data_IF_726071728699
#
_entry.id   IF_726071728699
#
_cell.length_a   1.000
_cell.length_b   1.000
_cell.length_c   1.000
_cell.angle_alpha   90.00
_cell.angle_beta   90.00
_cell.angle_gamma   90.00
#
_symmetry.space_group_name_H-M   'P 1'
#
loop_
_entity.id
_entity.type
_entity.pdbx_description
1 polymer ?
#
# COMPACT_ATOMS: atom_id res chain seq x y z
N UNK A 1 23.84 -7.80 -3.40
CA UNK A 1 22.33 -6.85 -2.99
C UNK A 1 22.75 -6.31 -1.50
N UNK A 2 22.52 -5.17 -1.56
CA UNK A 2 22.96 -4.72 0.04
C UNK A 2 21.63 -5.53 0.84
N UNK A 3 21.68 -6.12 2.46
CA UNK A 3 20.98 -6.72 3.24
C UNK A 3 19.59 -5.73 3.60
N UNK A 4 19.88 -4.41 3.46
CA UNK A 4 18.99 -3.42 4.00
C UNK A 4 17.73 -3.70 2.81
N UNK A 5 18.41 -4.04 1.59
CA UNK A 5 17.44 -3.81 0.21
C UNK A 5 16.74 -5.00 0.39
N UNK A 6 17.48 -5.73 0.04
CA UNK A 6 16.56 -7.46 0.67
C UNK A 6 15.01 -7.57 1.45
N UNK A 7 16.09 -7.06 3.03
CA UNK A 7 14.51 -6.80 3.73
C UNK A 7 13.52 -5.96 4.01
N UNK A 8 13.69 -4.86 2.85
CA UNK A 8 12.76 -3.81 2.77
C UNK A 8 11.83 -4.45 1.75
N UNK A 9 12.70 -5.27 0.51
CA UNK A 9 11.93 -6.13 -0.35
C UNK A 9 10.69 -6.77 0.29
N UNK A 10 10.85 -7.93 0.93
CA UNK A 10 10.69 -8.74 1.93
C UNK A 10 9.57 -8.14 2.90
N UNK A 11 9.61 -7.28 3.59
CA UNK A 11 8.85 -6.61 4.34
C UNK A 11 7.59 -6.30 3.54
N UNK A 12 7.92 -5.61 2.43
CA UNK A 12 6.89 -5.04 1.45
C UNK A 12 6.02 -6.30 0.74
N UNK A 13 6.91 -7.19 0.53
CA UNK A 13 5.85 -8.33 -0.04
C UNK A 13 4.84 -9.11 1.11
N UNK A 14 5.58 -9.11 2.64
CA UNK A 14 4.14 -9.54 3.59
C UNK A 14 3.38 -8.46 3.47
N UNK A 15 4.03 -7.21 3.62
CA UNK A 15 2.52 -6.13 3.98
C UNK A 15 1.70 -6.61 2.52
N UNK A 16 1.77 -6.94 1.23
CA UNK A 16 1.28 -6.83 0.12
C UNK A 16 -0.16 -8.11 0.47
N UNK A 17 0.58 -9.37 1.09
CA UNK A 17 0.59 -10.56 1.48
C UNK A 17 -0.76 -10.25 2.11
N UNK A 18 -0.25 -9.89 3.44
CA UNK A 18 -1.32 -9.31 4.36
C UNK A 18 -2.63 -8.74 4.50
N UNK A 19 -2.40 -7.68 3.96
CA UNK A 19 -3.46 -6.43 3.32
C UNK A 19 -4.45 -7.16 2.43
N UNK A 20 -3.83 -8.13 1.01
CA UNK A 20 -4.26 -8.74 0.61
C UNK A 20 -5.63 -9.86 0.88
N UNK A 21 -4.70 -10.42 1.94
CA UNK A 21 -5.83 -11.68 2.81
C UNK A 21 -7.09 -10.57 3.71
N UNK A 22 -6.25 -9.47 4.48
CA UNK A 22 -7.30 -9.00 5.52
C UNK A 22 -8.31 -8.05 4.82
N UNK A 23 -8.10 -7.52 3.25
CA UNK A 23 -9.36 -6.94 2.66
C UNK A 23 -10.44 -8.00 2.36
N UNK A 24 -10.25 -9.33 2.65
CA UNK A 24 -11.25 -9.90 2.35
C UNK A 24 -12.49 -10.00 3.93
N UNK A 25 -12.11 -9.60 5.14
CA UNK A 25 -12.59 -9.40 6.00
C UNK A 25 -12.92 -8.17 6.38
N UNK A 26 -14.63 -8.01 6.02
CA UNK A 26 -15.10 -7.04 6.84
C UNK A 26 -15.15 -6.63 8.49
N UNK A 27 -14.96 -5.51 8.77
CA UNK A 27 -15.42 -5.01 10.27
C UNK A 27 -16.35 -5.07 10.80
N UNK A 28 -17.07 -6.05 11.44
CA UNK A 28 -18.08 -6.53 11.61
C UNK A 28 -18.83 -5.57 12.91
N UNK A 29 -18.34 -5.03 14.03
CA UNK A 29 -17.89 -4.41 15.02
C UNK A 29 -18.43 -2.90 14.44
N UNK A 30 -19.99 -2.36 15.53
CA UNK A 30 -20.97 -0.88 15.20
C UNK A 30 -21.25 -0.88 13.50
N UNK A 31 -21.49 -1.54 13.12
CA UNK A 31 -22.05 -1.87 11.55
C UNK A 31 -20.66 -1.43 10.57
N UNK A 32 -19.65 -1.38 10.51
CA UNK A 32 -18.46 -0.99 10.06
C UNK A 32 -18.36 -1.79 8.66
N UNK A 33 -19.15 -3.42 8.95
CA UNK A 33 -18.53 -4.20 7.56
C UNK A 33 -19.44 -3.61 6.16
N UNK A 34 -19.94 -2.60 5.95
CA UNK A 34 -20.59 -1.77 4.91
C UNK A 34 -19.08 -0.54 4.64
N UNK A 35 -18.27 -0.30 5.60
CA UNK A 35 -17.59 0.73 5.41
C UNK A 35 -16.08 0.67 5.55
N UNK A 36 -15.38 -0.81 6.09
CA UNK A 36 -14.46 -0.89 6.52
C UNK A 36 -13.82 -2.42 6.38
N UNK A 37 -12.63 -2.62 6.05
CA UNK A 37 -12.11 -4.30 6.09
C UNK A 37 -10.80 -3.97 6.78
N UNK A 38 -10.23 -4.77 7.53
CA UNK A 38 -8.78 -5.00 8.10
C UNK A 38 -7.82 -4.59 7.73
N UNK A 39 -7.97 -4.76 5.83
CA UNK A 39 -6.70 -4.55 4.91
C UNK A 39 -6.67 -2.77 4.99
N UNK A 40 -7.68 -2.28 5.22
CA UNK A 40 -7.23 -0.74 5.31
C UNK A 40 -6.17 -0.29 6.15
N UNK A 41 -5.99 -1.16 7.30
CA UNK A 41 -4.90 -0.68 8.58
C UNK A 41 -3.84 -1.10 8.27
N UNK A 42 -3.21 -1.69 7.24
CA UNK A 42 -1.88 -2.57 6.85
C UNK A 42 -1.22 -2.35 5.77
N UNK A 43 -2.20 -1.92 5.15
CA UNK A 43 -1.41 -1.36 3.10
C UNK A 43 -0.97 0.37 3.82
N UNK A 44 -0.97 1.24 4.35
CA UNK A 44 0.01 2.30 4.75
C UNK A 44 1.27 2.28 4.72
N UNK A 45 1.57 0.94 5.25
CA UNK A 45 2.80 0.59 5.68
C UNK A 45 3.73 0.29 4.94
N UNK A 46 3.49 -0.13 3.83
CA UNK A 46 3.78 -0.07 2.35
C UNK A 46 4.51 0.86 1.79
N UNK A 47 4.04 2.50 1.65
CA UNK A 47 4.36 3.61 1.51
C UNK A 47 5.17 3.85 2.32
N UNK A 48 5.03 3.67 3.85
CA UNK A 48 6.02 4.29 4.69
C UNK A 48 7.54 3.18 4.64
N UNK A 49 7.65 2.01 4.05
CA UNK A 49 8.62 1.71 3.17
C UNK A 49 9.38 1.88 2.11
N UNK A 50 8.69 2.85 1.44
CA UNK A 50 8.94 3.69 0.09
C UNK A 50 9.23 4.54 0.02
N UNK A 51 8.84 5.12 1.25
CA UNK A 51 8.74 6.58 1.55
C UNK A 51 10.20 6.48 2.04
N UNK A 52 10.50 5.71 3.39
CA UNK A 52 12.03 5.47 3.71
C UNK A 52 12.99 4.91 3.08
N UNK A 53 12.77 4.66 2.18
CA UNK A 53 13.82 3.86 0.79
C UNK A 53 14.11 4.85 -0.08
N UNK A 54 12.60 5.61 -0.93
CA UNK A 54 13.24 6.76 -1.39
C UNK A 54 13.83 8.14 -0.80
N UNK A 55 13.88 8.05 0.58
CA UNK A 55 14.77 9.00 1.54
C UNK A 55 15.86 8.82 1.44
N UNK A 56 16.07 7.01 2.06
CA UNK A 56 17.59 6.99 2.58
C UNK A 56 18.65 6.75 0.93
N UNK A 57 18.01 6.03 0.03
CA UNK A 57 18.52 5.20 -1.21
C UNK A 57 18.00 5.27 -2.34
N UNK A 58 17.06 7.21 -2.63
CA UNK A 58 16.37 7.58 -3.63
C UNK A 58 15.86 6.71 -4.60
N UNK A 59 15.21 7.71 -5.72
CA UNK A 59 14.18 7.12 -6.43
C UNK A 59 14.30 5.92 -7.27
N UNK A 60 15.81 5.59 -7.50
CA UNK A 60 15.96 4.34 -8.44
C UNK A 60 15.86 2.60 -7.66
N UNK A 61 16.16 3.20 -6.12
CA UNK A 61 16.21 2.31 -4.70
C UNK A 61 14.88 1.94 -4.59
N UNK A 62 13.88 2.65 -3.95
CA UNK A 62 12.63 2.66 -4.23
C UNK A 62 12.00 1.84 -5.09
N UNK A 63 11.77 2.59 -6.56
CA UNK A 63 11.39 1.79 -7.26
C UNK A 63 12.06 -0.14 -7.27
N UNK A 64 12.76 -0.19 -7.27
CA UNK A 64 13.85 -1.71 -7.10
C UNK A 64 12.71 -2.12 -6.05
N UNK A 65 12.53 -1.77 -4.94
CA UNK A 65 12.26 -2.14 -4.00
C UNK A 65 10.65 -2.40 -3.84
N UNK A 66 9.54 -1.42 -4.93
CA UNK A 66 8.38 -2.09 -5.08
C UNK A 66 8.59 -3.01 -5.99
N UNK A 67 8.89 -3.13 -7.18
CA UNK A 67 8.99 -4.20 -8.17
C UNK A 67 9.33 -5.80 -7.60
N UNK A 68 10.47 -5.74 -6.72
CA UNK A 68 10.93 -6.76 -6.01
C UNK A 68 9.75 -7.11 -4.74
N UNK A 69 9.21 -6.25 -4.37
CA UNK A 69 8.05 -6.20 -2.85
C UNK A 69 6.87 -6.57 -3.73
N UNK A 70 6.32 -5.97 -5.00
CA UNK A 70 5.69 -6.81 -6.38
C UNK A 70 5.27 -7.89 -6.59
N UNK A 71 6.64 -8.57 -6.77
CA UNK A 71 7.20 -9.84 -7.20
C UNK A 71 6.76 -11.01 -6.07
N UNK A 72 7.05 -10.52 -5.47
CA UNK A 72 6.71 -11.31 -3.65
C UNK A 72 5.62 -11.79 -3.29
N UNK A 73 5.03 -10.47 -2.95
CA UNK A 73 3.79 -10.36 -2.34
C UNK A 73 2.72 -10.64 -3.14
N UNK A 74 2.50 -10.54 -4.88
CA UNK A 74 1.69 -11.08 -5.90
C UNK A 74 2.24 -12.72 -5.84
N UNK A 75 3.23 -12.76 -5.71
CA UNK A 75 3.49 -15.13 -6.11
C UNK A 75 2.55 -15.16 -4.33
N UNK A 76 2.63 -14.80 -3.24
CA UNK A 76 2.31 -15.04 -2.20
C UNK A 76 1.14 -15.09 -2.12
N UNK A 77 0.29 -14.16 -2.68
CA UNK A 77 -1.32 -13.77 -2.62
C UNK A 77 -1.82 -14.76 -3.48
N UNK A 78 -1.28 -15.31 -4.82
CA UNK A 78 -1.59 -15.87 -5.80
C UNK A 78 -1.44 -17.64 -5.12
N UNK A 79 -0.72 -17.96 -4.10
CA UNK A 79 -0.10 -19.41 -4.02
C UNK A 79 -1.65 -19.58 -2.61
N UNK A 80 -1.13 -18.31 -1.23
CA UNK A 80 -1.55 -18.48 -0.43
C UNK A 80 -3.18 -18.47 0.40
N UNK A 81 -3.57 -16.62 -1.04
CA UNK A 81 -4.55 -16.13 -0.26
C UNK A 81 -5.65 -16.41 -1.99
N UNK A 82 -5.47 -16.68 -3.05
CA UNK A 82 -6.08 -16.50 -3.86
C UNK A 82 -6.69 -17.78 -4.10
N UNK A 83 -8.74 -17.95 -4.02
CA UNK A 83 -9.35 -18.95 -4.62
C UNK A 83 -9.47 -18.95 -6.16
N UNK A 84 -8.95 -19.72 -6.52
CA UNK A 84 -8.77 -19.75 -8.38
C UNK A 84 -10.46 -20.10 -8.35
N UNK A 85 -11.38 -20.87 -7.77
CA UNK A 85 -12.65 -21.17 -8.10
C UNK A 85 -13.90 -20.40 -7.49
N UNK A 86 -13.27 -19.09 -7.04
CA UNK A 86 -13.46 -17.68 -7.13
C UNK A 86 -13.15 -16.74 -7.80
N UNK A 87 -14.39 -16.19 -8.60
CA UNK A 87 -13.91 -15.12 -9.49
C UNK A 87 -13.99 -13.89 -8.83
N UNK A 88 -14.64 -13.46 -7.33
CA UNK A 88 -13.90 -12.17 -6.76
C UNK A 88 -12.46 -12.39 -6.11
N UNK A 89 -12.30 -13.64 -5.50
CA UNK A 89 -11.02 -13.87 -4.85
C UNK A 89 -10.10 -13.56 -6.24
N UNK A 90 -9.93 -13.90 -7.30
CA UNK A 90 -9.26 -13.95 -8.79
C UNK A 90 -9.24 -12.31 -9.08
N UNK A 91 -9.79 -11.47 -8.75
CA UNK A 91 -10.46 -10.11 -9.03
C UNK A 91 -9.68 -9.09 -8.26
N UNK A 92 -9.64 -9.80 -6.82
CA UNK A 92 -8.65 -9.30 -5.58
C UNK A 92 -7.78 -8.91 -6.12
N UNK A 93 -6.77 -10.54 -6.44
CA UNK A 93 -5.62 -10.23 -6.73
C UNK A 93 -5.00 -9.54 -7.56
N UNK A 94 -5.91 -9.26 -9.34
CA UNK A 94 -5.95 -8.79 -10.00
C UNK A 94 -6.01 -7.08 -9.57
N UNK A 95 -6.51 -7.07 -8.85
CA UNK A 95 -7.33 -5.56 -8.67
C UNK A 95 -6.32 -4.87 -7.33
N UNK A 96 -5.80 -5.94 -6.83
CA UNK A 96 -4.16 -5.56 -5.90
C UNK A 96 -3.18 -5.51 -6.16
N UNK A 97 -2.76 -6.17 -7.64
CA UNK A 97 -1.36 -6.11 -7.79
C UNK A 97 -1.32 -5.31 -8.71
N UNK A 98 -2.44 -4.44 -9.72
CA UNK A 98 -2.55 -3.77 -10.64
C UNK A 98 -2.46 -2.72 -9.75
N UNK A 99 -3.25 -2.28 -8.71
CA UNK A 99 -3.46 -1.02 -8.18
C UNK A 99 -2.05 -0.68 -6.72
N UNK A 100 -1.63 -1.37 -6.37
CA UNK A 100 0.20 -1.52 -5.62
C UNK A 100 0.92 -1.19 -6.54
N UNK A 101 0.82 -1.31 -7.67
CA UNK A 101 2.38 -0.89 -8.33
C UNK A 101 2.09 0.61 -8.96
N UNK A 102 0.97 0.73 -9.77
CA UNK A 102 0.74 2.08 -9.99
C UNK A 102 0.68 2.69 -9.00
N UNK A 103 0.41 2.81 -7.80
CA UNK A 103 0.25 3.73 -6.68
C UNK A 103 1.27 3.51 -6.20
N UNK A 104 2.59 3.03 -5.81
CA UNK A 104 3.53 3.18 -5.15
C UNK A 104 4.40 3.66 -6.20
N UNK A 105 4.55 3.03 -7.46
CA UNK A 105 5.56 4.28 -8.42
C UNK A 105 5.05 5.52 -8.37
N UNK A 106 3.21 6.26 -8.38
CA UNK A 106 3.09 6.98 -8.35
C UNK A 106 3.35 7.95 -7.14
N UNK A 107 3.39 7.42 -6.08
CA UNK A 107 4.24 7.73 -4.64
C UNK A 107 5.28 8.07 -5.04
N UNK A 108 6.67 7.20 -5.50
CA UNK A 108 7.77 6.95 -5.43
C UNK A 108 7.94 8.39 -6.34
N UNK A 109 7.27 8.56 -7.43
CA UNK A 109 7.24 9.81 -8.24
C UNK A 109 7.51 10.98 -7.69
N UNK A 110 6.10 11.52 -6.98
CA UNK A 110 5.62 12.49 -6.01
C UNK A 110 6.59 12.43 -4.81
N UNK A 111 7.10 11.78 -3.88
CA UNK A 111 8.39 11.63 -3.13
C UNK A 111 8.92 12.74 -3.57
N UNK A 112 9.72 11.85 -4.77
CA UNK A 112 11.02 12.77 -5.67
C UNK A 112 10.54 13.60 -5.93
N UNK A 113 9.73 14.27 -6.68
CA UNK A 113 9.44 15.24 -6.80
C UNK A 113 9.44 16.45 -5.42
N UNK A 114 8.94 15.90 -4.39
CA UNK A 114 8.77 16.67 -3.46
C UNK A 114 9.84 16.64 -2.44
N UNK A 115 10.65 15.78 -2.27
CA UNK A 115 11.74 15.25 -1.44
C UNK A 115 12.34 16.70 -0.63
N UNK A 116 12.92 17.75 -1.27
CA UNK A 116 13.67 18.53 -0.90
C UNK A 116 12.69 20.09 -0.29
N UNK A 117 11.88 19.85 0.16
CA UNK A 117 10.48 20.29 0.91
C UNK A 117 10.79 19.53 2.72
N UNK A 118 10.18 20.42 3.11
CA UNK A 118 10.07 20.28 4.49
C UNK A 118 9.80 18.17 5.05
N UNK A 119 10.07 18.05 5.77
CA UNK A 119 10.21 16.24 6.12
C UNK A 119 8.97 15.62 6.00
N UNK A 120 8.09 16.13 6.27
CA UNK A 120 6.49 15.69 6.27
C UNK A 120 5.87 15.95 5.05
N UNK A 121 6.21 17.46 4.51
CA UNK A 121 5.75 17.19 3.18
C UNK A 121 5.80 15.90 1.51
N UNK A 122 6.85 15.43 1.67
CA UNK A 122 7.22 14.59 0.34
C UNK A 122 6.23 13.24 0.57
N UNK A 123 6.09 12.85 2.27
CA UNK A 123 5.19 11.32 2.70
C UNK A 123 4.18 11.84 2.38
N UNK A 124 3.77 12.69 3.31
CA UNK A 124 2.37 13.33 3.12
C UNK A 124 1.59 12.89 2.11
N UNK A 125 2.31 14.21 1.31
CA UNK A 125 1.62 14.40 -0.39
C UNK A 125 1.83 13.06 -1.14
N UNK A 126 2.84 12.61 -0.77
CA UNK A 126 2.64 10.84 -1.99
C UNK A 126 2.06 10.09 -1.01
N UNK A 127 1.82 9.68 0.08
CA UNK A 127 0.87 8.60 0.42
C UNK A 127 -0.58 9.10 0.53
N UNK A 128 -0.76 10.44 0.13
CA UNK A 128 -2.22 10.92 -0.45
C UNK A 128 -2.31 10.43 -1.26
N UNK A 129 -1.72 11.29 -2.40
CA UNK A 129 -2.51 10.58 -3.46
C UNK A 129 -1.71 9.11 -4.20
N UNK A 130 -1.05 8.51 -3.85
CA UNK A 130 -0.75 7.07 -3.69
C UNK A 130 -1.95 6.23 -2.95
N UNK A 131 -2.89 6.42 -2.19
CA UNK A 131 -3.70 5.64 -1.36
C UNK A 131 -4.90 6.28 -1.95
N UNK A 132 -4.87 7.59 -2.25
CA UNK A 132 -6.42 7.79 -3.24
C UNK A 132 -6.26 6.54 -4.68
N UNK A 133 -5.36 6.42 -5.35
CA UNK A 133 -4.91 6.24 -6.75
C UNK A 133 -5.39 4.52 -6.53
N UNK A 134 -4.55 4.09 -5.04
CA UNK A 134 -4.64 2.56 -4.74
C UNK A 134 -6.35 2.09 -4.24
N UNK A 135 -7.12 2.98 -3.98
CA UNK A 135 -7.96 2.61 -3.33
C UNK A 135 -9.16 2.28 -4.52
N UNK A 136 -8.99 3.65 -4.97
CA UNK A 136 -9.74 4.00 -6.51
C UNK A 136 -9.99 2.51 -7.33
N UNK A 137 -8.98 2.59 -7.99
CA UNK A 137 -8.22 1.35 -8.86
C UNK A 137 -8.61 0.03 -8.08
N UNK A 138 -7.95 -0.35 -6.83
CA UNK A 138 -8.45 -1.74 -6.23
C UNK A 138 -10.21 -1.80 -6.28
N UNK A 139 -10.84 -1.17 -5.82
CA UNK A 139 -12.71 -1.42 -5.40
C UNK A 139 -12.88 -1.26 -6.96
N UNK A 140 -12.70 -0.34 -7.45
CA UNK A 140 -13.20 -0.23 -9.21
C UNK A 140 -12.96 -2.00 -10.02
N UNK A 141 -11.86 -2.57 -10.04
CA UNK A 141 -11.45 -3.34 -10.80
C UNK A 141 -11.83 -4.74 -9.60
N UNK A 142 -11.92 -4.97 -8.49
CA UNK A 142 -12.01 -5.86 -7.96
C UNK A 142 -13.62 -6.44 -7.40
N UNK A 143 -14.35 -4.83 -7.39
CA UNK A 143 -15.82 -5.25 -6.97
C UNK A 143 -17.08 -4.96 -7.64
N UNK A 144 -15.86 -3.99 -8.92
CA UNK A 144 -17.32 -3.59 -9.85
C UNK A 144 -18.27 -4.40 -10.50
N UNK A 145 -19.82 -4.50 -10.26
CA UNK A 145 -20.47 -4.88 -10.77
C UNK A 145 -20.65 -6.57 -9.82
N UNK A 146 -19.76 -6.57 -8.87
CA UNK A 146 -19.86 -7.76 -8.00
C UNK A 146 -21.64 -7.63 -6.86
N UNK A 147 -22.38 -6.99 -6.83
CA UNK A 147 -23.01 -5.91 -5.95
C UNK A 147 -23.48 -5.56 -4.55
N UNK A 148 -21.45 -5.97 -4.30
CA UNK A 148 -20.64 -5.14 -2.68
C UNK A 148 -20.62 -3.86 -3.34
N UNK A 149 -21.05 -2.88 -1.81
CA UNK A 149 -20.90 -1.62 -1.88
C UNK A 149 -19.68 -0.90 -2.17
N UNK A 150 -18.86 -0.90 -3.20
CA UNK A 150 -17.55 -0.71 -3.31
C UNK A 150 -16.84 0.50 -3.27
N UNK A 151 -18.25 1.86 -3.54
CA UNK A 151 -17.76 3.23 -3.41
C UNK A 151 -17.85 3.24 -2.12
N UNK A 152 -18.99 3.07 -1.03
CA UNK A 152 -18.74 3.00 0.34
C UNK A 152 -17.73 2.37 0.87
N UNK A 153 -17.10 1.34 0.65
CA UNK A 153 -16.36 0.62 1.06
C UNK A 153 -14.88 1.67 0.60
N UNK A 154 -15.20 1.74 -0.75
CA UNK A 154 -13.51 2.76 -1.10
C UNK A 154 -13.42 3.99 -0.10
N UNK A 155 -14.43 4.87 0.06
CA UNK A 155 -14.47 5.63 1.07
C UNK A 155 -13.94 5.55 2.49
N UNK A 156 -14.52 4.58 3.13
CA UNK A 156 -14.05 4.13 4.13
C UNK A 156 -12.28 3.76 4.34
N UNK A 157 -12.43 3.01 3.52
CA UNK A 157 -10.88 2.55 3.15
C UNK A 157 -10.14 3.46 3.10
N UNK A 158 -9.98 4.73 2.33
CA UNK A 158 -10.01 5.97 1.85
C UNK A 158 -9.19 6.63 3.15
N UNK A 159 -10.41 6.78 4.08
CA UNK A 159 -10.31 7.81 5.19
C UNK A 159 -9.73 7.23 6.01
N UNK A 160 -9.46 5.77 6.25
CA UNK A 160 -8.51 4.87 7.46
C UNK A 160 -6.80 5.25 6.71
N UNK A 161 -6.77 5.08 5.47
CA UNK A 161 -5.36 5.13 4.74
C UNK A 161 -5.17 6.57 5.16
N UNK A 162 -5.52 7.81 4.89
CA UNK A 162 -5.05 9.42 5.44
C UNK A 162 -4.84 8.93 6.70
N UNK A 163 -5.56 8.33 7.68
CA UNK A 163 -5.53 8.87 9.23
C UNK A 163 -4.34 7.86 9.38
N UNK A 164 -3.82 6.75 8.99
CA UNK A 164 -2.81 5.99 9.12
C UNK A 164 -1.57 6.83 8.62
N UNK A 165 -1.81 7.08 7.46
CA UNK A 165 -0.37 8.04 6.98
C UNK A 165 -0.28 9.27 7.60
N UNK A 166 -1.16 9.86 8.60
CA UNK A 166 -0.73 10.62 9.44
C UNK A 166 -0.06 9.95 10.14
N UNK A 167 -0.69 8.95 11.16
CA UNK A 167 0.02 8.41 12.10
C UNK A 167 1.66 7.90 11.79
N UNK A 168 1.85 7.96 10.52
CA UNK A 168 2.86 6.70 9.91
C UNK A 168 3.85 8.31 9.76
N UNK A 169 3.92 9.57 10.12
CA UNK A 169 5.19 10.24 9.88
C UNK A 169 5.72 10.54 11.20
N UNK A 170 4.92 9.58 12.37
CA UNK A 170 5.82 9.51 13.61
C UNK A 170 7.19 8.43 13.25
N UNK A 171 6.71 7.42 12.97
CA UNK A 171 8.10 6.54 12.64
C UNK A 171 9.02 7.14 11.52
N UNK A 172 8.29 7.37 10.21
CA UNK A 172 9.08 7.84 9.39
C UNK A 172 9.85 9.34 9.98
N UNK A 173 9.35 10.32 10.70
CA UNK A 173 10.60 10.89 11.89
C UNK A 173 11.57 10.67 12.18
N UNK A 174 11.07 9.55 13.34
CA UNK A 174 12.20 8.80 14.44
C UNK A 174 13.38 8.02 13.47
N UNK A 175 12.82 7.16 12.01
CA UNK A 175 13.85 6.73 11.38
C UNK A 175 14.46 7.73 10.25
N UNK A 176 14.33 8.47 10.64
CA UNK A 176 15.10 9.71 9.23
C UNK A 176 16.48 10.05 10.14
N UNK A 177 16.45 9.37 11.91
CA UNK A 177 17.61 10.07 12.45
C UNK A 177 18.63 8.36 12.48
N UNK A 178 18.32 8.06 11.74
CA UNK A 178 18.89 6.35 11.71
C UNK A 178 18.94 5.72 9.91
N UNK A 179 18.45 6.21 9.57
CA UNK A 179 18.79 6.31 8.07
C UNK A 179 19.53 7.67 7.45
N UNK A 180 20.80 7.68 6.93
CA UNK A 180 21.86 7.98 6.09
C UNK A 180 20.84 8.89 4.95
N UNK A 181 20.29 10.01 4.61
CA UNK A 181 19.61 10.64 3.51
C UNK A 181 20.36 10.98 2.60
N UNK A 182 20.28 10.24 0.93
CA UNK A 182 21.08 10.36 -0.19
C UNK A 182 20.80 11.80 -0.88
#
# INVERSE_FOLDING_TARGET
>A
MNKVFLTLSFFMGLVVLESNYLVQFPIKYYGLDQLLTYGAFSYPIAFLITDLANRSYGKIAARKIVYFGFIIGISFTLFFSTNFDDLISIRIAIGSGSAFLVAQLLDVQVFDKLRKKKWFIAPLTSSFIGSTVDTFLFFSISFYATGVPWITLSLGDLAVKIFVALVMLIPFRLLLGTLKPV
#
